data_IF_604147577526
#
_entry.id   IF_604147577526
#
_cell.length_a   1.000
_cell.length_b   1.000
_cell.length_c   1.000
_cell.angle_alpha   90.00
_cell.angle_beta   90.00
_cell.angle_gamma   90.00
#
_symmetry.space_group_name_H-M   'P 1'
#
loop_
_entity.id
_entity.type
_entity.pdbx_description
1 polymer ?
#
# COMPACT_ATOMS: atom_id res chain seq x y z
N UNK A 1 7.15 7.83 -3.01
CA UNK A 1 6.46 6.59 -3.12
C UNK A 1 4.68 7.42 -2.81
N UNK A 2 4.42 7.71 -1.83
CA UNK A 2 2.57 8.42 -1.74
C UNK A 2 2.36 9.34 -3.04
N UNK A 3 2.88 10.18 -3.62
CA UNK A 3 2.60 11.68 -4.77
C UNK A 3 2.28 10.06 -6.44
N UNK A 4 2.86 9.32 -6.05
CA UNK A 4 2.60 8.51 -7.30
C UNK A 4 1.11 6.91 -6.92
N UNK A 5 1.16 6.52 -6.03
CA UNK A 5 0.37 6.04 -5.20
C UNK A 5 -0.84 7.12 -5.30
N UNK A 6 -1.25 8.00 -4.97
CA UNK A 6 -2.58 8.63 -5.22
C UNK A 6 -2.57 9.44 -6.56
N UNK A 7 -1.36 9.26 -7.27
CA UNK A 7 -1.98 9.32 -8.84
C UNK A 7 -2.77 8.44 -9.45
N UNK A 8 -1.77 7.28 -9.08
CA UNK A 8 -2.52 5.44 -9.47
C UNK A 8 -3.85 5.46 -8.87
N UNK A 9 -4.30 5.77 -7.56
CA UNK A 9 -5.56 6.00 -7.47
C UNK A 9 -6.59 6.68 -7.88
N UNK A 10 -6.28 8.02 -8.19
CA UNK A 10 -7.00 8.85 -8.92
C UNK A 10 -7.50 8.42 -10.56
N UNK A 11 -6.35 7.58 -11.09
CA UNK A 11 -6.50 7.17 -12.64
C UNK A 11 -7.58 6.08 -12.36
N UNK A 12 -7.27 5.24 -11.20
CA UNK A 12 -8.01 3.80 -10.94
C UNK A 12 -9.65 3.92 -11.18
N UNK A 13 -9.65 5.21 -10.42
CA UNK A 13 -10.89 5.75 -9.96
C UNK A 13 -12.07 6.42 -10.84
N UNK A 14 -11.24 6.81 -12.39
CA UNK A 14 -11.70 7.71 -13.42
C UNK A 14 -11.61 9.32 -12.58
N UNK A 15 -10.91 9.90 -12.02
CA UNK A 15 -11.36 11.03 -11.23
C UNK A 15 -9.92 12.11 -11.66
N UNK A 16 -9.90 13.27 -11.61
CA UNK A 16 -8.94 14.18 -11.78
C UNK A 16 -7.57 13.75 -11.44
N UNK A 17 -6.60 14.08 -11.94
CA UNK A 17 -5.05 14.11 -11.64
C UNK A 17 -5.40 14.80 -10.17
N UNK A 18 -4.06 14.72 -8.87
CA UNK A 18 -4.55 15.15 -7.75
C UNK A 18 -3.23 16.69 -8.30
N UNK A 19 -3.84 17.24 -7.68
CA UNK A 19 -3.13 18.60 -8.04
C UNK A 19 -2.41 19.46 -6.36
N UNK A 20 -1.24 19.52 -6.41
CA UNK A 20 -0.40 20.20 -5.35
C UNK A 20 -0.19 21.73 -4.95
N UNK A 21 -0.52 22.22 -3.87
CA UNK A 21 0.08 22.97 -3.39
C UNK A 21 0.79 23.53 -2.46
N UNK A 22 1.96 24.19 -2.32
CA UNK A 22 2.98 24.77 -1.37
C UNK A 22 2.80 25.79 -0.62
N UNK A 23 3.06 26.09 0.38
CA UNK A 23 3.24 27.42 1.09
C UNK A 23 4.41 27.52 1.90
N UNK A 24 5.55 28.13 1.55
CA UNK A 24 6.50 28.51 2.11
C UNK A 24 6.33 29.70 3.29
N UNK A 25 7.00 29.43 4.61
CA UNK A 25 6.91 30.21 5.84
C UNK A 25 8.15 30.64 6.10
N UNK A 26 8.17 31.51 7.25
CA UNK A 26 9.66 31.96 7.88
C UNK A 26 10.53 32.47 7.41
N UNK A 27 11.65 32.38 7.88
CA UNK A 27 12.92 33.45 6.77
C UNK A 27 13.29 31.73 6.28
N UNK A 28 14.26 32.96 5.04
CA UNK A 28 15.38 32.02 4.21
C UNK A 28 16.09 31.00 5.08
N UNK A 29 16.37 30.90 6.47
CA UNK A 29 17.69 29.98 7.06
C UNK A 29 16.97 29.11 7.84
N UNK A 30 15.04 29.40 7.95
CA UNK A 30 14.29 28.41 9.17
C UNK A 30 13.28 28.44 8.45
N UNK A 31 13.22 27.98 6.62
CA UNK A 31 11.98 27.91 6.03
C UNK A 31 11.62 26.67 6.40
N UNK A 32 9.62 26.87 6.46
CA UNK A 32 8.69 25.60 6.70
C UNK A 32 8.01 25.69 5.55
N UNK A 33 7.69 24.55 5.47
CA UNK A 33 6.71 24.48 4.05
C UNK A 33 5.64 23.35 4.33
N UNK A 34 4.42 24.17 4.40
CA UNK A 34 3.17 23.36 4.38
C UNK A 34 2.12 23.09 3.14
N UNK A 35 2.01 22.22 2.88
CA UNK A 35 1.59 21.62 1.12
C UNK A 35 0.06 20.98 1.93
N UNK A 36 -0.82 21.21 0.63
CA UNK A 36 -1.86 20.52 0.26
C UNK A 36 -2.29 19.73 -1.03
N UNK A 37 -2.47 18.85 -0.49
CA UNK A 37 -3.18 18.39 -1.94
C UNK A 37 -4.92 18.17 -2.55
N UNK A 38 -5.56 18.62 -3.45
CA UNK A 38 -7.16 18.12 -3.90
C UNK A 38 -6.97 17.45 -5.37
N UNK A 39 -7.74 16.08 -4.76
CA UNK A 39 -8.32 15.00 -5.17
C UNK A 39 -9.88 14.71 -4.75
N UNK A 40 -10.52 14.73 -5.80
CA UNK A 40 -12.14 14.77 -6.18
C UNK A 40 -12.36 15.98 -5.56
N UNK A 41 -11.95 16.93 -5.67
CA UNK A 41 -12.57 17.91 -5.14
C UNK A 41 -12.06 18.37 -3.70
N UNK A 42 -11.86 17.34 -2.92
CA UNK A 42 -11.25 17.61 -1.25
C UNK A 42 -10.29 18.10 -1.30
N UNK A 43 -9.96 18.83 0.05
CA UNK A 43 -8.38 18.91 -0.18
C UNK A 43 -8.26 18.39 1.24
N UNK A 44 -6.75 17.88 1.34
CA UNK A 44 -6.19 17.34 2.27
C UNK A 44 -4.64 17.96 2.65
N UNK A 45 -4.46 18.68 3.81
CA UNK A 45 -3.49 19.52 3.96
C UNK A 45 -2.54 18.53 5.05
N UNK A 46 -1.39 18.80 4.65
CA UNK A 46 -0.10 18.17 5.45
C UNK A 46 -0.80 18.48 7.16
N UNK A 47 -0.51 17.90 7.95
CA UNK A 47 -0.55 17.73 9.59
C UNK A 47 0.52 18.65 10.36
N UNK A 48 1.53 18.83 9.69
CA UNK A 48 2.66 19.39 10.07
C UNK A 48 3.60 20.23 8.99
N UNK A 49 4.15 21.06 9.38
CA UNK A 49 5.65 21.65 8.74
C UNK A 49 6.42 20.88 8.40
N UNK A 50 7.09 21.09 7.13
CA UNK A 50 8.22 19.90 6.78
C UNK A 50 9.21 21.31 6.22
N UNK A 51 10.74 20.73 6.75
CA UNK A 51 12.32 21.47 6.38
C UNK A 51 11.59 21.51 4.95
N UNK A 52 11.15 20.84 4.01
CA UNK A 52 11.19 20.98 2.68
C UNK A 52 9.94 20.60 1.59
N UNK A 53 9.92 20.73 0.57
CA UNK A 53 8.35 21.12 -0.39
C UNK A 53 8.44 19.57 -0.53
N UNK A 54 9.08 18.99 -0.70
CA UNK A 54 8.96 17.68 -1.22
C UNK A 54 8.42 16.35 -0.29
N UNK A 55 9.00 16.77 1.60
CA UNK A 55 8.41 16.71 2.22
C UNK A 55 6.65 16.48 2.71
N UNK A 56 6.71 18.21 2.36
CA UNK A 56 5.19 18.34 3.15
C UNK A 56 4.33 18.29 2.07
N UNK A 57 4.54 18.03 0.74
CA UNK A 57 3.54 17.42 -0.45
C UNK A 57 3.42 15.69 -0.25
N UNK A 58 4.35 14.64 0.13
CA UNK A 58 4.54 13.75 0.77
C UNK A 58 3.70 13.64 1.77
N UNK A 59 4.01 14.53 2.67
CA UNK A 59 2.52 14.36 4.00
C UNK A 59 1.15 14.45 3.58
N UNK A 60 0.68 15.32 2.50
CA UNK A 60 -0.39 15.91 2.30
C UNK A 60 -0.75 14.62 1.44
N UNK A 61 -0.08 14.23 0.46
CA UNK A 61 -0.68 12.89 -0.09
C UNK A 61 -0.50 11.48 0.82
N UNK A 62 -0.19 11.27 1.77
CA UNK A 62 -0.08 10.64 3.06
C UNK A 62 -1.55 10.36 3.38
N UNK A 63 -1.82 11.63 3.84
CA UNK A 63 -3.55 12.00 4.49
C UNK A 63 -4.17 11.54 3.26
N UNK A 64 -4.20 12.56 2.49
CA UNK A 64 -4.94 11.95 1.27
C UNK A 64 -5.24 10.85 0.93
N UNK A 65 -4.31 9.76 1.02
CA UNK A 65 -4.35 8.31 0.92
C UNK A 65 -4.93 7.56 1.78
N UNK A 66 -4.76 7.87 3.09
CA UNK A 66 -5.18 6.93 4.23
C UNK A 66 -6.99 7.72 4.69
N UNK A 67 -7.67 8.82 3.68
CA UNK A 67 -8.59 9.25 4.04
C UNK A 67 -9.39 8.73 2.86
N UNK A 68 -8.92 8.26 1.74
CA UNK A 68 -9.35 8.07 0.09
C UNK A 68 -9.50 6.16 0.30
N UNK A 69 -8.53 5.44 0.91
CA UNK A 69 -8.63 4.50 0.78
C UNK A 69 -7.84 3.56 2.37
N UNK A 70 -8.75 3.80 3.47
CA UNK A 70 -8.65 2.90 4.99
C UNK A 70 -8.46 1.82 4.42
N UNK A 71 -8.64 0.83 3.42
CA UNK A 71 -8.28 -0.25 3.24
C UNK A 71 -6.99 -0.53 3.07
N UNK A 72 -6.43 0.33 2.74
CA UNK A 72 -5.05 0.40 2.82
C UNK A 72 -4.05 -0.56 1.71
N UNK A 73 -4.27 -0.99 0.71
CA UNK A 73 -3.48 -1.96 -0.21
C UNK A 73 -3.72 -1.12 -1.24
N UNK A 74 -2.68 -0.07 -1.58
CA UNK A 74 -2.11 0.30 -2.61
C UNK A 74 -1.65 -0.79 -3.24
N UNK A 75 -2.07 -1.13 -4.04
CA UNK A 75 -1.68 -2.72 -5.38
C UNK A 75 0.17 -2.51 -5.34
N UNK A 76 1.02 -1.33 -4.68
CA UNK A 76 2.25 -1.34 -5.34
C UNK A 76 2.93 -2.40 -4.11
N UNK A 77 2.25 -2.34 -2.76
CA UNK A 77 3.06 -3.42 -1.36
C UNK A 77 2.54 -4.95 -1.87
N UNK A 78 1.40 -4.52 -3.32
CA UNK A 78 1.21 -6.47 -3.86
C UNK A 78 2.51 -7.80 -3.88
N UNK A 79 3.59 -7.27 -4.59
CA UNK A 79 4.42 -7.83 -5.25
C UNK A 79 5.73 -7.92 -3.92
N UNK A 80 5.84 -7.17 -2.81
CA UNK A 80 6.78 -6.54 -1.75
C UNK A 80 6.93 -8.17 -0.88
N UNK A 81 5.45 -8.55 -0.30
CA UNK A 81 5.77 -9.82 0.89
C UNK A 81 6.14 -11.26 -0.08
N UNK A 82 5.29 -11.26 -1.28
CA UNK A 82 6.14 -12.44 -1.97
C UNK A 82 7.33 -12.46 -2.25
N UNK A 83 7.74 -11.21 -2.69
CA UNK A 83 9.47 -11.81 -2.67
C UNK A 83 10.34 -11.52 -1.71
N UNK A 84 9.61 -11.07 -0.58
CA UNK A 84 10.45 -11.00 0.98
C UNK A 84 10.39 -12.56 1.55
N UNK A 85 9.11 -12.45 1.18
CA UNK A 85 8.86 -14.53 1.73
C UNK A 85 9.71 -15.46 0.69
N UNK A 86 9.82 -14.69 -0.52
CA UNK A 86 10.96 -16.32 -1.31
C UNK A 86 12.35 -15.32 -0.84
N UNK A 87 13.07 -14.53 -0.53
CA UNK A 87 14.08 -14.22 -0.66
C UNK A 87 14.14 -14.82 1.42
N UNK A 88 13.56 -14.80 2.13
CA UNK A 88 13.64 -15.32 3.58
C UNK A 88 14.21 -16.73 3.31
N UNK A 89 12.88 -17.33 2.52
CA UNK A 89 13.30 -19.62 2.36
C UNK A 89 14.63 -19.35 1.34
N UNK A 90 15.12 -18.69 0.60
CA UNK A 90 16.08 -18.82 0.28
C UNK A 90 17.19 -18.63 1.37
N UNK A 91 17.18 -17.65 2.04
CA UNK A 91 18.18 -17.64 3.33
C UNK A 91 18.03 -18.42 4.16
N UNK A 92 17.12 -19.06 4.83
CA UNK A 92 16.68 -19.86 5.81
C UNK A 92 16.97 -21.64 5.03
N UNK A 93 17.40 -21.76 4.04
CA UNK A 93 17.34 -23.20 3.14
C UNK A 93 15.75 -23.46 3.57
N UNK A 94 15.01 -23.25 3.11
CA UNK A 94 13.81 -23.35 2.81
C UNK A 94 12.88 -23.98 1.41
N UNK A 95 12.01 -24.79 0.89
CA UNK A 95 11.52 -24.88 0.22
C UNK A 95 11.03 -23.48 -0.57
N UNK A 96 11.17 -23.88 -1.97
CA UNK A 96 10.04 -22.03 -2.29
C UNK A 96 8.21 -22.18 -1.78
N UNK A 97 8.18 -21.36 -1.17
CA UNK A 97 6.57 -21.31 -0.87
C UNK A 97 5.90 -21.57 -2.32
N UNK A 98 4.79 -22.81 -1.77
CA UNK A 98 3.65 -23.20 -2.40
C UNK A 98 2.16 -21.96 -2.35
N UNK A 99 1.71 -21.98 -3.21
CA UNK A 99 0.39 -20.65 -3.12
C UNK A 99 -0.61 -21.71 -3.20
N UNK A 100 -1.49 -21.85 -2.65
CA UNK A 100 -2.64 -22.18 -3.27
C UNK A 100 -3.96 -21.41 -3.05
N UNK A 101 -4.92 -20.82 -3.55
CA UNK A 101 -6.14 -20.23 -4.09
C UNK A 101 -7.10 -20.71 -4.09
N UNK A 102 -8.54 -20.54 -3.11
CA UNK A 102 -10.00 -20.76 -3.11
C UNK A 102 -10.23 -20.03 -3.47
N UNK A 103 -11.31 -19.77 -4.68
CA UNK A 103 -12.57 -18.82 -5.10
C UNK A 103 -13.61 -19.34 -4.50
N UNK A 104 -14.32 -18.44 -4.08
CA UNK A 104 -15.99 -18.55 -3.71
C UNK A 104 -16.56 -17.42 -3.92
N UNK A 105 -17.75 -17.70 -3.85
CA UNK A 105 -19.03 -16.36 -3.96
C UNK A 105 -19.37 -16.33 -5.73
N UNK A 106 -20.05 -15.59 -5.37
CA UNK A 106 -21.05 -15.79 -7.05
C UNK A 106 -20.16 -15.20 -8.00
N UNK A 107 -20.66 -15.18 -9.43
CA UNK A 107 -19.80 -15.03 -10.70
C UNK A 107 -19.57 -13.10 -10.31
N UNK A 108 -20.85 -12.44 -9.61
CA UNK A 108 -20.38 -10.69 -9.54
C UNK A 108 -19.86 -9.96 -8.37
N UNK A 109 -19.56 -11.34 -7.11
CA UNK A 109 -19.07 -10.88 -5.86
C UNK A 109 -18.18 -12.32 -5.65
N UNK A 110 -17.14 -12.86 -6.34
CA UNK A 110 -16.40 -13.56 -6.03
C UNK A 110 -15.07 -12.78 -5.09
N UNK A 111 -15.06 -13.76 -3.80
CA UNK A 111 -13.96 -13.34 -2.71
C UNK A 111 -13.17 -14.74 -2.86
N UNK A 112 -11.52 -14.10 -3.19
CA UNK A 112 -10.27 -15.12 -3.07
C UNK A 112 -10.00 -15.52 -1.61
N UNK A 113 -9.47 -16.62 -1.17
CA UNK A 113 -8.58 -16.91 -0.01
C UNK A 113 -7.23 -17.86 -0.46
N UNK A 114 -6.76 -17.08 -0.21
CA UNK A 114 -5.36 -18.03 -0.15
C UNK A 114 -4.37 -18.06 0.80
N UNK A 115 -3.28 -19.68 0.70
CA UNK A 115 -2.98 -20.16 1.82
C UNK A 115 -1.21 -20.51 1.18
N UNK A 116 -0.49 -19.84 2.11
CA UNK A 116 0.91 -20.08 1.11
C UNK A 116 1.67 -21.21 2.17
N UNK A 117 1.95 -22.06 1.82
CA UNK A 117 2.41 -23.47 2.78
C UNK A 117 3.95 -23.14 2.01
N UNK A 118 5.03 -23.03 3.63
CA UNK A 118 6.73 -23.27 3.54
C UNK A 118 6.98 -23.95 4.96
N UNK A 119 7.87 -24.65 4.74
CA UNK A 119 8.47 -25.56 5.66
C UNK A 119 7.53 -26.57 6.41
N UNK A 120 6.67 -26.55 5.46
CA UNK A 120 5.87 -27.99 6.19
C UNK A 120 4.34 -26.53 7.21
N UNK A 121 4.39 -25.55 7.23
CA UNK A 121 3.61 -24.85 7.67
C UNK A 121 2.25 -24.27 6.85
N UNK A 122 1.43 -23.94 7.55
CA UNK A 122 0.60 -23.14 6.24
C UNK A 122 -0.25 -21.91 6.44
N UNK A 123 0.00 -21.07 6.08
CA UNK A 123 -0.53 -19.56 6.64
C UNK A 123 -1.45 -19.10 5.50
N UNK A 124 -2.30 -18.60 5.86
CA UNK A 124 -3.86 -18.72 5.46
C UNK A 124 -4.16 -17.14 5.65
N UNK A 125 -4.23 -16.40 4.29
CA UNK A 125 -4.63 -15.04 4.24
C UNK A 125 -6.16 -14.43 4.41
N UNK A 126 -6.09 -13.52 4.54
CA UNK A 126 -7.64 -12.88 4.24
C UNK A 126 -8.44 -12.77 3.36
N UNK A 127 -9.67 -12.42 3.39
CA UNK A 127 -10.50 -12.97 2.20
C UNK A 127 -10.21 -11.57 1.46
N UNK A 128 -10.26 -11.44 -0.54
CA UNK A 128 -9.50 -10.26 -0.87
C UNK A 128 -10.78 -10.90 -2.37
N UNK A 129 -11.07 -9.43 -2.73
CA UNK A 129 -11.43 -9.15 -4.42
C UNK A 129 -11.11 -9.59 -5.41
N UNK A 130 -9.41 -10.12 -5.05
CA UNK A 130 -8.86 -10.93 -6.62
C UNK A 130 -7.89 -11.72 -5.75
N UNK A 131 -7.53 -12.68 -6.29
CA UNK A 131 -6.55 -13.38 -6.56
C UNK A 131 -5.12 -13.03 -6.29
N UNK A 132 -4.86 -11.83 -6.84
CA UNK A 132 -3.54 -11.06 -6.49
C UNK A 132 -3.29 -10.65 -5.21
N UNK A 133 -4.39 -9.85 -4.35
CA UNK A 133 -4.41 -9.16 -3.16
C UNK A 133 -4.32 -10.64 -2.10
N UNK A 134 -5.29 -11.89 -2.11
CA UNK A 134 -5.41 -12.78 -1.65
C UNK A 134 -4.29 -13.38 -1.18
N UNK A 135 -3.01 -13.94 -2.33
CA UNK A 135 -1.63 -14.48 -2.51
C UNK A 135 -0.87 -13.83 -1.67
N UNK A 136 -0.83 -12.17 -1.88
CA UNK A 136 -0.09 -11.49 -1.24
C UNK A 136 -0.87 -11.54 0.52
N UNK A 137 -1.68 -11.50 1.06
CA UNK A 137 -2.45 -11.61 2.44
C UNK A 137 -1.41 -12.71 2.88
N UNK A 138 -1.56 -13.97 2.35
CA UNK A 138 -0.95 -14.77 2.45
C UNK A 138 0.47 -14.66 2.91
N UNK A 139 1.32 -14.19 1.84
CA UNK A 139 2.67 -14.20 1.94
C UNK A 139 3.07 -13.13 3.15
N UNK A 140 2.10 -12.10 3.36
CA UNK A 140 2.20 -11.09 4.46
C UNK A 140 2.58 -11.91 5.94
N UNK A 141 1.07 -12.65 5.83
CA UNK A 141 1.28 -13.41 6.77
C UNK A 141 2.14 -14.35 7.31
N UNK A 142 2.52 -15.25 6.81
CA UNK A 142 3.86 -15.93 6.47
C UNK A 142 5.19 -15.17 7.14
N UNK A 143 5.57 -14.37 6.21
CA UNK A 143 6.72 -13.35 6.47
C UNK A 143 6.84 -12.81 7.69
N UNK A 144 5.48 -12.57 8.57
CA UNK A 144 5.24 -11.95 9.89
C UNK A 144 5.92 -12.99 10.49
N UNK A 145 4.73 -14.70 10.63
CA UNK A 145 4.79 -15.44 11.36
C UNK A 145 6.75 -16.11 11.33
N UNK A 146 7.56 -16.41 10.48
CA UNK A 146 8.60 -16.68 10.26
C UNK A 146 9.59 -15.76 10.51
N UNK A 147 9.59 -14.69 10.65
CA UNK A 147 10.37 -13.49 11.55
C UNK A 147 9.96 -13.35 13.14
N UNK A 148 8.96 -13.80 13.65
CA UNK A 148 8.88 -13.55 15.26
C UNK A 148 9.37 -14.81 15.79
#
# INVERSE_FOLDING_TARGET
>A
MYKNRLQTYAQKKNISFPIYSCEREGPIHASRFKARVIVDGKTFDAAEYCNTVKEAEHAAAKVALNSLAPDGIVEDDLGIYKNLLQELAQKEGFKLPRYSTVTNGEPHMLVFVSTVEIEGCSFRGPQSKTKKQAEMGAAKVAYNCLRE
#
